data_IF_283648221119
#
_entry.id   IF_283648221119
#
_cell.length_a   1.000
_cell.length_b   1.000
_cell.length_c   1.000
_cell.angle_alpha   90.00
_cell.angle_beta   90.00
_cell.angle_gamma   90.00
#
_symmetry.space_group_name_H-M   'P 1'
#
loop_
_entity.id
_entity.type
_entity.pdbx_description
1 polymer ?
#
# COMPACT_ATOMS: atom_id res chain seq x y z
N UNK A 1 -40.62 45.32 -36.35
CA UNK A 1 -39.66 44.82 -35.63
C UNK A 1 -38.72 43.79 -35.85
N UNK A 2 -37.31 43.96 -36.29
CA UNK A 2 -36.17 43.31 -36.96
C UNK A 2 -35.83 42.71 -36.21
N UNK A 3 -35.60 41.34 -36.28
CA UNK A 3 -35.14 40.09 -35.38
C UNK A 3 -33.83 40.19 -36.00
N UNK A 4 -32.59 40.69 -34.85
CA UNK A 4 -30.93 40.30 -35.26
C UNK A 4 -31.00 38.68 -34.91
N UNK A 5 -30.32 38.06 -35.84
CA UNK A 5 -29.91 37.42 -36.29
C UNK A 5 -28.88 36.80 -35.83
N UNK A 6 -28.22 36.35 -34.97
CA UNK A 6 -26.65 36.18 -33.88
C UNK A 6 -26.33 34.67 -34.63
N UNK A 7 -25.76 35.04 -35.66
CA UNK A 7 -25.04 33.69 -36.37
C UNK A 7 -23.54 33.76 -35.21
N UNK A 8 -23.84 33.17 -34.28
CA UNK A 8 -22.37 32.70 -33.31
C UNK A 8 -21.80 31.66 -34.00
N UNK A 9 -21.05 32.23 -34.45
CA UNK A 9 -19.91 31.43 -35.08
C UNK A 9 -19.30 29.81 -34.66
N UNK A 10 -20.13 28.78 -34.84
CA UNK A 10 -19.53 27.54 -33.96
C UNK A 10 -18.21 27.34 -35.15
N UNK A 11 -17.00 27.71 -34.28
CA UNK A 11 -15.75 26.93 -34.54
C UNK A 11 -15.56 25.47 -33.74
N UNK A 12 -16.18 24.48 -34.77
CA UNK A 12 -15.83 23.43 -34.61
C UNK A 12 -14.61 22.76 -33.94
N UNK A 13 -14.30 22.09 -33.65
CA UNK A 13 -12.76 21.22 -33.34
C UNK A 13 -13.03 20.60 -34.81
N UNK A 14 -11.70 20.64 -35.68
CA UNK A 14 -10.90 20.18 -36.33
C UNK A 14 -10.65 19.24 -36.30
N UNK A 15 -11.22 17.55 -37.01
CA UNK A 15 -10.57 15.95 -36.93
C UNK A 15 -9.46 16.27 -36.78
N UNK A 16 -8.58 16.79 -37.92
CA UNK A 16 -6.83 16.73 -37.38
C UNK A 16 -6.32 17.23 -36.18
N UNK A 17 -7.06 18.35 -35.88
CA UNK A 17 -6.18 18.66 -34.44
C UNK A 17 -6.12 18.28 -33.32
N UNK A 18 -7.91 16.90 -32.97
CA UNK A 18 -7.68 15.64 -32.54
C UNK A 18 -6.88 14.75 -32.76
N UNK A 19 -6.43 14.03 -34.28
CA UNK A 19 -5.47 13.02 -34.45
C UNK A 19 -4.06 13.52 -34.13
N UNK A 20 -3.73 14.88 -33.86
CA UNK A 20 -2.10 15.14 -33.33
C UNK A 20 -2.58 15.39 -31.94
N UNK A 21 -3.68 15.61 -31.31
CA UNK A 21 -3.34 15.23 -29.87
C UNK A 21 -3.49 13.82 -29.27
N UNK A 22 -4.05 12.91 -30.01
CA UNK A 22 -3.81 11.49 -29.79
C UNK A 22 -2.51 10.91 -29.95
N UNK A 23 -2.20 11.83 -31.49
CA UNK A 23 -0.46 11.03 -31.47
C UNK A 23 0.01 11.41 -30.31
N UNK A 24 0.72 12.94 -29.95
CA UNK A 24 1.23 13.26 -28.71
C UNK A 24 1.13 12.32 -27.53
N UNK A 25 -0.36 12.12 -27.17
CA UNK A 25 -0.78 11.88 -26.10
C UNK A 25 -0.29 10.26 -25.99
N UNK A 26 -0.47 9.07 -27.59
CA UNK A 26 0.08 7.92 -27.47
C UNK A 26 1.45 7.56 -27.43
N UNK A 27 2.57 8.78 -27.92
CA UNK A 27 4.22 8.75 -28.12
C UNK A 27 4.62 9.32 -26.44
N UNK A 28 3.51 10.00 -25.79
CA UNK A 28 4.17 10.26 -23.72
C UNK A 28 3.51 8.88 -23.51
N UNK A 29 2.64 8.27 -23.32
CA UNK A 29 1.99 6.94 -23.00
C UNK A 29 3.08 6.07 -23.35
N UNK A 30 3.55 5.95 -24.19
CA UNK A 30 4.63 4.62 -24.38
C UNK A 30 5.96 5.29 -23.59
N UNK A 31 6.66 6.29 -23.29
CA UNK A 31 7.52 6.07 -22.37
C UNK A 31 7.08 6.68 -20.78
N UNK A 32 5.47 6.51 -20.71
CA UNK A 32 5.50 6.74 -19.25
C UNK A 32 5.36 5.47 -18.24
N UNK A 33 4.25 4.17 -19.50
CA UNK A 33 4.17 3.19 -18.63
C UNK A 33 4.82 2.58 -17.90
N UNK A 34 6.26 1.89 -18.54
CA UNK A 34 7.46 1.18 -18.01
C UNK A 34 8.01 1.71 -16.88
N UNK A 35 7.79 3.49 -16.72
CA UNK A 35 7.94 3.84 -15.17
C UNK A 35 7.88 3.69 -14.01
N UNK A 36 6.16 4.03 -14.31
CA UNK A 36 5.68 4.03 -13.32
C UNK A 36 5.40 3.13 -12.49
N UNK A 37 5.54 1.35 -12.96
CA UNK A 37 5.35 0.33 -12.30
C UNK A 37 6.66 0.06 -11.34
N UNK A 38 7.72 0.77 -11.19
CA UNK A 38 8.32 0.41 -10.34
C UNK A 38 8.60 0.98 -9.49
N UNK A 39 7.61 2.64 -9.44
CA UNK A 39 7.32 3.53 -8.29
C UNK A 39 6.17 2.90 -7.52
N UNK A 40 5.54 2.39 -8.10
CA UNK A 40 4.26 1.86 -7.55
C UNK A 40 4.67 0.86 -6.90
N UNK A 41 5.71 -0.35 -7.49
CA UNK A 41 6.03 -1.20 -6.20
C UNK A 41 6.75 -0.89 -5.31
N UNK A 42 7.96 0.16 -5.15
CA UNK A 42 8.39 1.27 -4.20
C UNK A 42 7.73 1.63 -3.13
N UNK A 43 6.75 2.19 -3.54
CA UNK A 43 5.42 2.34 -2.76
C UNK A 43 4.92 2.01 -1.55
N UNK A 44 4.17 0.71 -2.62
CA UNK A 44 4.09 -0.38 -2.42
C UNK A 44 4.89 -1.29 -1.01
N UNK A 45 6.08 -1.45 -1.08
CA UNK A 45 7.19 -1.32 -0.63
C UNK A 45 7.17 -0.73 0.98
N UNK A 46 7.75 0.64 0.50
CA UNK A 46 7.86 1.47 1.65
C UNK A 46 6.10 1.43 2.84
N UNK A 47 5.06 1.31 2.12
CA UNK A 47 3.90 1.44 3.17
C UNK A 47 3.78 -0.01 3.78
N UNK A 48 4.02 -1.00 2.75
CA UNK A 48 4.54 -2.28 3.94
C UNK A 48 5.60 -2.49 5.12
N UNK A 49 6.28 -1.66 4.73
CA UNK A 49 7.74 -1.11 6.08
C UNK A 49 6.75 -0.69 7.39
N UNK A 50 6.30 0.56 6.70
CA UNK A 50 5.63 1.65 7.73
C UNK A 50 4.44 0.82 8.82
N UNK A 51 3.55 -0.19 7.68
CA UNK A 51 2.93 -1.27 8.88
C UNK A 51 3.25 -2.15 9.50
N UNK A 52 4.71 -2.60 8.77
CA UNK A 52 5.11 -3.70 9.97
C UNK A 52 6.17 -3.00 11.31
N UNK A 53 6.29 -1.94 10.85
CA UNK A 53 6.67 -1.61 11.93
C UNK A 53 5.25 -0.64 13.15
N UNK A 54 4.08 -0.77 12.60
CA UNK A 54 3.04 0.16 13.06
C UNK A 54 2.47 -1.48 13.60
N UNK A 55 2.48 -2.80 13.06
CA UNK A 55 2.45 -4.03 13.60
C UNK A 55 3.13 -4.46 14.73
N UNK A 56 4.41 -3.98 14.56
CA UNK A 56 5.27 -4.27 15.86
C UNK A 56 5.04 -3.90 17.30
N UNK A 57 4.48 -2.29 16.88
CA UNK A 57 4.46 -2.23 17.87
C UNK A 57 3.47 -2.04 18.76
N UNK A 58 2.12 -2.37 18.04
CA UNK A 58 0.65 -2.90 18.35
C UNK A 58 0.83 -4.05 19.16
N UNK A 59 1.92 -5.27 18.43
CA UNK A 59 2.04 -6.51 19.03
C UNK A 59 2.61 -6.42 20.41
N UNK A 60 3.86 -5.41 20.57
CA UNK A 60 4.15 -5.07 22.13
C UNK A 60 3.12 -4.31 22.96
N UNK A 61 2.66 -3.14 22.43
CA UNK A 61 1.55 -3.03 23.17
C UNK A 61 0.37 -3.81 24.11
N UNK A 62 -0.25 -4.67 22.69
CA UNK A 62 -0.71 -6.50 23.44
C UNK A 62 -0.29 -6.83 24.71
N UNK A 63 1.53 -7.30 24.28
CA UNK A 63 1.48 -8.08 25.37
C UNK A 63 2.13 -7.38 26.44
N UNK A 64 2.04 -6.19 26.72
CA UNK A 64 1.88 -5.43 27.84
C UNK A 64 0.59 -5.25 28.41
N UNK A 65 -0.38 -4.30 27.57
CA UNK A 65 -1.55 -4.68 28.29
C UNK A 65 -2.75 -5.65 28.07
N UNK A 66 -2.70 -6.26 27.40
CA UNK A 66 -3.97 -7.57 26.98
C UNK A 66 -3.70 -9.08 27.98
N UNK A 67 -2.62 -9.19 28.74
CA UNK A 67 -2.15 -10.64 29.60
C UNK A 67 -2.38 -11.54 28.42
N UNK A 68 -1.86 -11.86 27.13
CA UNK A 68 -1.27 -12.65 26.20
C UNK A 68 -0.29 -13.34 26.74
N UNK A 69 -0.59 -14.80 26.95
CA UNK A 69 0.63 -15.60 27.64
C UNK A 69 1.55 -15.75 26.33
N UNK A 70 2.73 -15.20 26.36
CA UNK A 70 3.84 -15.44 25.34
C UNK A 70 4.74 -16.81 25.46
N UNK A 71 4.05 -17.43 26.22
CA UNK A 71 4.78 -19.03 26.40
C UNK A 71 3.98 -19.90 25.72
N UNK A 72 2.54 -19.59 25.33
CA UNK A 72 1.76 -20.45 24.36
C UNK A 72 2.51 -21.13 23.27
N UNK A 73 1.93 -21.78 22.80
CA UNK A 73 2.45 -23.02 21.50
C UNK A 73 1.93 -21.42 20.51
N UNK A 74 0.82 -20.89 20.50
CA UNK A 74 0.09 -19.66 19.47
C UNK A 74 0.05 -18.41 19.80
N UNK A 75 1.43 -18.60 20.84
CA UNK A 75 1.49 -17.18 21.13
C UNK A 75 1.52 -15.99 20.11
N UNK A 76 2.15 -16.36 19.21
CA UNK A 76 1.97 -14.77 17.69
C UNK A 76 0.42 -15.07 17.50
N UNK A 77 -0.09 -16.16 17.11
CA UNK A 77 -1.33 -16.10 16.98
C UNK A 77 -2.52 -15.14 17.46
N UNK A 78 -2.24 -15.64 18.66
CA UNK A 78 -2.84 -14.61 19.79
C UNK A 78 -2.30 -13.38 19.86
N UNK A 79 -1.57 -12.76 19.95
CA UNK A 79 -0.80 -11.75 19.79
C UNK A 79 -1.19 -10.78 18.75
N UNK A 80 -0.91 -11.43 17.48
CA UNK A 80 -1.66 -11.07 15.95
C UNK A 80 -2.98 -10.77 16.04
N UNK A 81 -4.15 -11.53 16.57
CA UNK A 81 -5.25 -11.68 16.74
C UNK A 81 -5.79 -10.42 17.40
N UNK A 82 -4.92 -9.74 18.43
CA UNK A 82 -5.28 -8.55 19.87
C UNK A 82 -4.53 -7.74 18.70
N UNK A 83 -3.50 -7.49 18.29
CA UNK A 83 -2.95 -6.50 17.09
C UNK A 83 -3.61 -5.55 16.23
N UNK A 84 -4.07 -6.82 15.63
CA UNK A 84 -5.03 -6.54 14.49
C UNK A 84 -6.45 -5.34 14.46
N UNK A 85 -6.88 -5.10 16.08
CA UNK A 85 -7.49 -4.24 16.02
C UNK A 85 -7.31 -2.83 16.50
N UNK A 86 -6.07 -2.76 16.86
CA UNK A 86 -5.11 -1.72 16.71
C UNK A 86 -4.66 -0.84 15.26
N UNK A 87 -4.00 -1.84 14.44
CA UNK A 87 -3.81 -1.24 12.73
C UNK A 87 -4.99 -2.00 11.85
N UNK A 88 -5.34 -1.33 10.99
CA UNK A 88 -6.49 -1.56 9.81
C UNK A 88 -5.42 -2.83 8.92
N UNK A 89 -5.35 -3.92 9.06
CA UNK A 89 -4.69 -5.20 8.17
C UNK A 89 -6.07 -5.63 7.52
N UNK A 90 -5.94 -5.29 5.92
CA UNK A 90 -6.89 -5.75 5.17
C UNK A 90 -6.97 -6.92 4.63
N UNK A 91 -7.96 -7.73 4.33
CA UNK A 91 -8.26 -9.00 4.08
C UNK A 91 -7.00 -10.47 3.25
N UNK A 92 -6.91 -8.97 2.49
CA UNK A 92 -6.18 -9.47 1.16
C UNK A 92 -4.11 -9.24 1.23
N UNK A 93 -3.94 -8.92 2.89
CA UNK A 93 -3.20 -8.78 3.34
C UNK A 93 -2.20 -10.25 4.14
N UNK A 94 -1.24 -10.84 3.92
CA UNK A 94 -0.95 -11.65 4.66
C UNK A 94 0.08 -11.12 5.96
N UNK A 95 -1.07 -10.92 7.34
CA UNK A 95 0.77 -10.23 8.06
C UNK A 95 0.74 -11.32 9.64
N UNK A 96 1.10 -11.69 10.21
CA UNK A 96 1.68 -12.35 11.41
C UNK A 96 2.52 -12.04 12.21
N UNK A 97 2.83 -12.55 13.60
CA UNK A 97 3.56 -11.99 14.95
C UNK A 97 4.55 -13.08 15.10
N UNK A 98 5.99 -13.25 14.90
CA UNK A 98 6.33 -14.18 15.66
C UNK A 98 6.95 -14.08 16.79
N UNK A 99 6.98 -14.80 18.05
CA UNK A 99 7.11 -14.96 19.28
C UNK A 99 7.98 -16.22 19.63
N UNK A 100 9.05 -16.13 20.15
CA UNK A 100 10.05 -17.49 21.00
C UNK A 100 10.63 -16.87 22.19
N UNK A 101 10.48 -18.20 22.92
CA UNK A 101 10.63 -17.87 24.28
C UNK A 101 9.95 -16.46 25.19
N UNK A 102 9.37 -16.88 25.11
CA UNK A 102 8.30 -15.46 25.51
C UNK A 102 8.51 -13.76 25.12
N UNK A 103 8.92 -14.09 24.09
CA UNK A 103 9.46 -12.49 23.56
C UNK A 103 8.90 -12.39 22.21
N UNK A 104 8.03 -11.46 21.66
CA UNK A 104 8.12 -10.54 20.28
C UNK A 104 9.27 -10.19 19.81
N UNK A 105 9.85 -11.40 18.68
CA UNK A 105 11.48 -11.51 18.03
C UNK A 105 10.84 -10.68 16.42
N UNK A 106 9.50 -10.82 15.94
CA UNK A 106 9.51 -10.14 14.54
C UNK A 106 8.05 -10.04 14.25
N UNK A 107 7.54 -9.24 13.53
CA UNK A 107 6.46 -9.32 12.81
C UNK A 107 6.70 -9.29 11.32
N UNK A 108 5.42 -10.31 10.45
CA UNK A 108 5.25 -10.07 8.81
C UNK A 108 4.33 -9.29 8.58
N UNK A 109 4.34 -8.76 7.21
CA UNK A 109 3.16 -7.74 6.84
C UNK A 109 3.84 -8.03 5.51
N UNK A 110 3.20 -9.01 4.31
CA UNK A 110 3.17 -9.27 3.40
C UNK A 110 4.50 -9.59 2.94
N UNK A 111 5.45 -9.49 2.58
CA UNK A 111 6.88 -9.55 2.13
C UNK A 111 7.48 -9.23 2.86
N UNK A 112 7.11 -8.33 3.87
CA UNK A 112 8.55 -7.44 5.18
C UNK A 112 8.26 -8.21 6.06
N UNK A 113 9.28 -8.73 6.77
CA UNK A 113 9.46 -8.48 7.93
C UNK A 113 10.43 -7.66 8.72
N UNK A 114 9.90 -7.37 10.20
CA UNK A 114 10.87 -6.19 10.96
C UNK A 114 10.70 -7.17 12.33
N UNK A 115 12.46 -7.24 12.79
CA UNK A 115 12.70 -7.38 14.02
C UNK A 115 12.78 -6.08 15.25
N UNK A 116 12.21 -5.62 15.18
CA UNK A 116 12.45 -4.05 16.23
C UNK A 116 13.58 -3.74 15.10
N UNK A 117 14.54 -3.91 14.41
CA UNK A 117 15.41 -2.76 14.67
C UNK A 117 15.80 -3.06 12.58
N UNK A 118 15.75 -3.59 11.92
CA UNK A 118 15.82 -3.81 10.51
C UNK A 118 14.92 -4.51 9.51
N UNK A 119 14.78 -4.39 8.40
CA UNK A 119 13.67 -4.85 7.86
C UNK A 119 14.17 -5.92 6.66
N UNK A 120 13.68 -7.27 6.88
CA UNK A 120 14.30 -8.50 5.63
C UNK A 120 12.85 -8.76 4.76
N UNK A 121 13.00 -8.79 3.95
CA UNK A 121 12.04 -9.53 2.71
C UNK A 121 12.38 -11.19 2.84
N UNK A 122 11.80 -12.10 2.17
CA UNK A 122 11.93 -13.23 1.85
C UNK A 122 13.04 -13.20 0.72
N UNK A 123 14.42 -13.99 1.33
CA UNK A 123 15.71 -14.05 0.02
C UNK A 123 14.97 -14.79 -1.16
N UNK A 124 14.81 -14.23 -2.46
CA UNK A 124 14.51 -15.16 -3.17
C UNK A 124 15.66 -16.24 -3.65
#
# INVERSE_FOLDING_TARGET
MKLVKNNKNKKGFTLIELIVVIAIIAILALILIPTISGYIARAEHARDEANARNLYTAAILVAETENVDLNATDAGANVYGKAKAYITVPADVTASVTVTNGEITSVTYNDVTFNGSEFTTPTE
#
